data_IF_201666678146
#
_entry.id   IF_201666678146
#
_cell.length_a   1.000
_cell.length_b   1.000
_cell.length_c   1.000
_cell.angle_alpha   90.00
_cell.angle_beta   90.00
_cell.angle_gamma   90.00
#
_symmetry.space_group_name_H-M   'P 1'
#
loop_
_entity.id
_entity.type
_entity.pdbx_description
1 polymer ?
#
# COMPACT_ATOMS: atom_id res chain seq x y z
N UNK A 1 15.28 5.61 -47.48
CA UNK A 1 15.76 5.61 -45.67
C UNK A 1 14.79 6.52 -44.75
N UNK A 2 14.71 7.48 -45.16
CA UNK A 2 13.69 8.53 -44.18
C UNK A 2 12.06 7.55 -43.50
N UNK A 3 11.58 7.35 -44.58
CA UNK A 3 10.27 6.47 -43.94
C UNK A 3 10.36 5.19 -42.77
N UNK A 4 11.82 4.42 -43.03
CA UNK A 4 12.17 3.43 -41.49
C UNK A 4 12.40 3.81 -40.73
N UNK A 5 12.66 5.14 -40.63
CA UNK A 5 13.38 5.79 -39.56
C UNK A 5 12.15 6.33 -38.86
N UNK A 6 11.13 7.27 -39.89
CA UNK A 6 9.73 7.21 -39.18
C UNK A 6 9.34 6.02 -38.47
N UNK A 7 9.28 5.10 -39.20
CA UNK A 7 8.40 3.82 -38.38
C UNK A 7 9.51 3.47 -37.44
N UNK A 8 10.56 3.37 -37.33
CA UNK A 8 11.50 2.95 -35.97
C UNK A 8 11.38 4.06 -34.76
N UNK A 9 10.99 5.60 -34.88
CA UNK A 9 10.35 6.14 -34.11
C UNK A 9 9.63 6.38 -33.30
N UNK A 10 8.48 5.81 -33.87
CA UNK A 10 6.87 5.44 -33.86
C UNK A 10 6.95 4.06 -33.24
N UNK A 11 7.66 3.43 -33.03
CA UNK A 11 7.95 1.43 -32.50
C UNK A 11 8.83 2.34 -31.42
N UNK A 12 9.05 2.84 -31.44
CA UNK A 12 10.00 3.05 -29.83
C UNK A 12 9.11 4.22 -29.12
N UNK A 13 8.21 5.15 -29.20
CA UNK A 13 7.80 5.62 -28.49
C UNK A 13 6.44 5.19 -28.11
N UNK A 14 6.04 3.52 -28.57
CA UNK A 14 5.26 3.20 -28.45
C UNK A 14 5.63 2.22 -27.47
N UNK A 15 6.69 2.07 -27.27
CA UNK A 15 7.55 1.10 -26.55
C UNK A 15 8.20 1.98 -24.95
N UNK A 16 7.54 3.43 -25.01
CA UNK A 16 8.41 4.37 -23.78
C UNK A 16 7.20 3.53 -22.51
N UNK A 17 7.36 2.90 -21.82
CA UNK A 17 6.86 2.47 -20.42
C UNK A 17 6.89 4.10 -20.39
N UNK A 18 5.64 4.90 -19.96
CA UNK A 18 5.37 6.36 -19.31
C UNK A 18 6.17 6.09 -18.00
N UNK A 19 7.43 6.86 -18.15
CA UNK A 19 8.16 7.08 -16.84
C UNK A 19 7.04 7.10 -15.34
N UNK A 20 6.43 5.81 -15.28
CA UNK A 20 5.61 5.70 -14.29
C UNK A 20 6.34 6.79 -13.08
N UNK A 21 5.56 7.96 -12.23
CA UNK A 21 5.98 7.74 -10.93
C UNK A 21 6.17 6.87 -10.35
N UNK A 22 7.00 6.39 -9.63
CA UNK A 22 7.15 5.34 -8.76
C UNK A 22 5.82 5.05 -7.75
N UNK A 23 5.34 4.11 -7.75
CA UNK A 23 4.02 4.28 -7.24
C UNK A 23 4.01 4.49 -5.67
N UNK A 24 3.53 5.56 -4.72
CA UNK A 24 4.02 5.98 -3.40
C UNK A 24 3.91 4.73 -2.24
N UNK A 25 4.63 4.82 -1.59
CA UNK A 25 5.14 3.74 -0.66
C UNK A 25 3.79 3.79 0.38
N UNK A 26 3.02 2.39 0.84
CA UNK A 26 2.30 2.21 1.64
C UNK A 26 2.25 2.71 2.88
N UNK A 27 1.41 3.20 3.62
CA UNK A 27 1.27 3.05 5.03
C UNK A 27 2.46 2.11 5.94
N UNK A 28 2.50 1.07 5.67
CA UNK A 28 3.33 0.21 6.40
C UNK A 28 4.52 -0.17 5.94
N UNK A 29 4.76 0.53 4.61
CA UNK A 29 6.19 1.41 4.28
C UNK A 29 6.63 2.04 4.91
N UNK A 30 5.97 3.40 4.88
CA UNK A 30 6.17 4.49 5.78
C UNK A 30 6.52 4.07 7.40
N UNK A 31 5.53 3.78 7.97
CA UNK A 31 5.52 2.53 9.27
C UNK A 31 7.12 2.26 9.69
N UNK A 32 7.67 1.38 8.38
CA UNK A 32 8.85 0.83 8.68
C UNK A 32 10.06 1.87 9.16
N UNK A 33 9.80 3.06 8.39
CA UNK A 33 10.94 4.22 8.34
C UNK A 33 10.86 5.41 8.89
N UNK A 34 9.32 5.71 9.67
CA UNK A 34 8.91 6.66 10.09
C UNK A 34 9.72 6.95 11.58
N UNK A 35 9.96 8.37 11.84
CA UNK A 35 10.48 8.79 13.10
C UNK A 35 9.78 8.58 14.32
N UNK A 36 8.29 8.93 13.94
CA UNK A 36 7.09 8.81 14.76
C UNK A 36 5.71 8.64 14.26
N UNK A 37 4.62 8.19 15.14
CA UNK A 37 3.77 7.88 14.68
C UNK A 37 2.71 8.67 15.53
N UNK A 38 2.17 9.77 15.47
CA UNK A 38 1.39 10.33 16.71
C UNK A 38 0.16 11.05 16.11
N UNK A 39 -0.95 11.17 17.52
CA UNK A 39 -1.22 12.27 17.30
C UNK A 39 -0.78 13.64 17.38
N UNK A 40 -1.50 14.66 16.69
CA UNK A 40 -0.33 15.85 16.49
C UNK A 40 -1.45 17.36 16.71
N UNK A 41 -0.98 18.27 17.14
CA UNK A 41 -1.53 19.63 16.94
C UNK A 41 -0.93 20.73 16.79
N UNK A 42 -1.07 21.76 15.54
CA UNK A 42 0.05 22.42 14.87
C UNK A 42 -0.53 23.26 15.72
N UNK A 43 0.58 24.43 16.15
CA UNK A 43 0.00 25.33 16.81
C UNK A 43 0.23 26.70 16.05
N UNK A 44 0.88 27.07 15.53
CA UNK A 44 0.85 28.58 14.24
C UNK A 44 1.55 27.96 13.02
N UNK A 45 1.28 28.61 11.93
CA UNK A 45 2.12 29.20 10.87
C UNK A 45 2.99 29.91 10.78
N UNK A 46 4.47 29.53 10.38
CA UNK A 46 5.67 30.68 10.36
C UNK A 46 5.75 30.24 8.93
N UNK A 47 5.99 31.63 8.18
CA UNK A 47 6.43 31.62 6.78
C UNK A 47 7.47 32.08 7.10
N UNK A 48 8.59 31.10 5.78
CA UNK A 48 9.51 31.17 4.94
C UNK A 48 9.46 31.39 3.47
N UNK A 49 10.23 32.07 3.12
CA UNK A 49 10.44 31.87 1.15
C UNK A 49 9.34 32.57 0.66
N UNK A 50 9.11 33.75 1.13
CA UNK A 50 7.75 33.89 -0.18
C UNK A 50 6.14 33.29 0.97
N UNK A 51 6.43 32.95 1.63
CA UNK A 51 5.42 31.83 1.86
C UNK A 51 5.05 30.74 1.44
N UNK A 52 6.41 30.18 0.43
CA UNK A 52 6.22 28.83 0.13
C UNK A 52 6.76 27.38 0.79
N UNK A 53 7.56 28.04 1.86
CA UNK A 53 8.26 27.27 2.96
C UNK A 53 7.19 28.10 3.80
N UNK A 54 6.58 26.56 4.99
CA UNK A 54 5.88 26.71 5.82
C UNK A 54 6.41 25.73 6.74
N UNK A 55 6.98 26.22 8.28
CA UNK A 55 7.19 26.28 9.50
C UNK A 55 6.59 26.11 10.81
N UNK A 56 5.97 24.87 11.12
CA UNK A 56 4.68 24.99 11.69
C UNK A 56 5.34 23.80 13.39
N UNK A 57 5.85 24.44 14.65
CA UNK A 57 5.70 23.98 15.92
C UNK A 57 4.76 23.12 15.88
N UNK A 58 4.69 21.68 16.47
CA UNK A 58 3.38 21.03 16.33
C UNK A 58 3.83 20.22 18.24
N UNK A 59 2.61 20.01 18.70
CA UNK A 59 2.60 19.44 20.08
C UNK A 59 2.56 17.88 19.60
N UNK A 60 2.78 16.85 19.90
CA UNK A 60 2.50 15.52 20.37
C UNK A 60 1.93 15.42 21.34
N UNK A 61 0.59 15.15 21.08
CA UNK A 61 -0.56 14.56 21.68
C UNK A 61 -0.93 13.41 22.55
N UNK A 62 -0.85 12.57 21.61
CA UNK A 62 -0.85 10.57 21.72
C UNK A 62 0.16 10.42 20.72
N UNK A 63 1.38 9.81 21.48
CA UNK A 63 2.55 8.88 20.63
C UNK A 63 1.91 7.68 20.18
N UNK A 64 1.83 6.77 19.69
CA UNK A 64 1.47 5.45 19.54
C UNK A 64 2.60 4.82 18.94
N UNK A 65 3.63 5.37 18.08
CA UNK A 65 5.04 4.69 17.86
C UNK A 65 5.97 6.14 18.02
N UNK A 66 7.13 5.54 18.37
CA UNK A 66 8.50 6.68 18.35
C UNK A 66 9.62 5.46 18.25
N UNK A 67 10.81 6.11 17.28
CA UNK A 67 11.77 5.31 17.49
C UNK A 67 12.64 5.25 18.37
N UNK A 68 12.82 7.07 19.07
CA UNK A 68 13.34 6.97 20.27
C UNK A 68 12.85 8.32 21.04
N UNK A 69 12.63 7.73 22.27
CA UNK A 69 12.22 8.12 23.17
C UNK A 69 10.34 8.61 23.08
N UNK A 70 10.06 9.67 23.91
CA UNK A 70 9.00 10.15 23.66
C UNK A 70 8.53 11.52 23.16
N UNK A 71 8.70 11.83 22.30
CA UNK A 71 8.63 13.04 22.07
C UNK A 71 7.41 13.55 21.88
N UNK A 72 7.59 15.66 22.69
CA UNK A 72 6.20 15.36 22.86
C UNK A 72 5.65 16.71 22.04
N UNK A 73 7.27 17.61 21.16
CA UNK A 73 7.02 18.83 20.09
C UNK A 73 8.01 18.37 19.56
N UNK A 74 7.53 18.99 18.15
CA UNK A 74 8.90 19.02 16.73
C UNK A 74 8.31 20.04 16.25
N UNK A 75 9.26 20.25 15.62
CA UNK A 75 9.29 21.42 14.23
C UNK A 75 8.90 20.95 12.95
N UNK A 76 7.45 20.82 12.65
CA UNK A 76 7.33 20.46 11.35
C UNK A 76 7.34 21.72 10.27
N UNK A 77 7.94 21.00 8.84
CA UNK A 77 7.83 21.80 7.43
C UNK A 77 6.79 21.63 6.90
N UNK A 78 6.79 22.22 5.58
CA UNK A 78 5.42 22.18 4.73
C UNK A 78 6.10 22.91 3.55
N UNK A 79 6.33 22.46 2.66
CA UNK A 79 6.48 23.11 1.11
C UNK A 79 5.37 22.56 0.41
N UNK A 80 5.12 23.85 0.11
CA UNK A 80 3.57 24.45 -1.05
C UNK A 80 4.54 24.49 -2.10
N UNK A 81 4.05 23.29 -2.89
CA UNK A 81 3.46 23.10 -4.89
C UNK A 81 2.59 24.43 -5.40
N UNK A 82 1.70 24.74 -4.80
CA UNK A 82 1.41 26.12 -5.23
C UNK A 82 1.24 27.00 -4.56
N UNK A 83 0.83 28.52 -4.91
CA UNK A 83 0.50 29.61 -3.55
C UNK A 83 -0.72 29.05 -3.32
N UNK A 84 -1.36 29.00 -3.99
CA UNK A 84 -3.09 28.43 -3.53
C UNK A 84 -3.32 26.80 -2.44
N UNK A 85 -2.12 26.17 -2.87
CA UNK A 85 -2.23 25.01 -1.65
C UNK A 85 -2.17 25.55 -0.22
N UNK A 86 -3.72 24.40 -0.10
CA UNK A 86 -3.85 24.37 1.45
C UNK A 86 -2.95 23.00 2.10
N UNK A 87 -3.10 23.57 3.20
CA UNK A 87 -2.36 22.30 4.55
C UNK A 87 -3.40 21.12 4.35
N UNK A 88 -2.27 20.13 4.66
CA UNK A 88 -3.11 19.09 4.62
C UNK A 88 -3.99 18.86 5.94
N UNK A 89 -4.07 19.94 7.23
CA UNK A 89 -4.54 20.00 8.45
C UNK A 89 -4.75 21.47 8.44
N UNK A 90 -5.39 21.67 9.90
CA UNK A 90 -6.10 23.09 10.38
C UNK A 90 -5.09 23.10 11.34
N UNK A 91 -4.90 24.27 11.84
CA UNK A 91 -4.00 24.72 12.95
C UNK A 91 -4.92 25.01 14.56
N UNK A 92 -4.23 24.38 15.17
CA UNK A 92 -5.03 24.11 16.50
C UNK A 92 -5.80 22.92 16.55
N UNK A 93 -6.40 22.18 15.03
CA UNK A 93 -6.89 20.51 15.41
C UNK A 93 -6.45 19.39 15.35
N UNK A 94 -6.82 18.73 16.05
CA UNK A 94 -6.15 16.93 15.67
C UNK A 94 -5.82 16.89 14.82
N UNK A 95 -5.05 15.94 14.68
CA UNK A 95 -4.77 14.89 13.29
C UNK A 95 -3.78 13.64 13.56
N UNK A 96 -3.97 12.84 13.32
CA UNK A 96 -3.31 11.85 12.89
C UNK A 96 -2.24 11.18 11.92
N UNK A 97 -0.90 11.65 11.87
CA UNK A 97 0.26 11.46 10.92
C UNK A 97 1.62 10.73 11.34
N UNK A 98 2.12 9.85 10.25
CA UNK A 98 3.51 9.34 10.06
C UNK A 98 4.57 10.44 10.02
N UNK A 99 5.42 10.66 11.01
CA UNK A 99 6.61 12.01 10.73
C UNK A 99 7.62 11.02 10.23
N UNK A 100 8.79 12.01 9.49
CA UNK A 100 9.79 11.96 9.08
C UNK A 100 10.64 12.83 9.52
N UNK A 101 11.67 12.24 9.88
CA UNK A 101 12.90 13.47 10.01
C UNK A 101 13.41 14.24 9.25
N UNK A 102 13.43 15.30 8.67
CA UNK A 102 14.23 16.19 7.28
C UNK A 102 15.52 15.92 7.54
N UNK A 103 16.52 15.68 6.40
CA UNK A 103 18.52 15.28 6.58
C UNK A 103 18.55 17.01 6.66
N UNK A 104 19.56 17.44 7.09
CA UNK A 104 20.67 18.64 7.22
C UNK A 104 21.57 18.39 6.62
N UNK A 105 20.35 18.82 5.29
CA UNK A 105 20.95 19.51 3.81
C UNK A 105 21.11 21.18 3.88
N UNK A 106 21.95 21.56 2.96
CA UNK A 106 22.16 23.32 3.07
C UNK A 106 21.02 23.60 2.72
N UNK A 107 19.94 23.11 2.16
CA UNK A 107 18.86 23.52 1.22
C UNK A 107 17.92 23.79 2.45
N UNK A 108 17.80 23.26 3.27
CA UNK A 108 16.63 23.43 4.95
C UNK A 108 17.61 24.30 5.43
N UNK A 109 19.06 23.83 5.57
CA UNK A 109 19.91 24.59 6.94
C UNK A 109 19.66 26.02 6.74
N UNK A 110 19.73 26.80 5.20
CA UNK A 110 20.11 27.99 4.79
C UNK A 110 18.65 28.51 4.73
N UNK A 111 17.32 28.02 4.55
CA UNK A 111 15.86 28.60 4.78
C UNK A 111 15.34 28.59 6.11
N UNK A 112 15.58 27.42 7.01
CA UNK A 112 15.05 27.21 8.18
C UNK A 112 15.72 27.15 9.57
N UNK A 113 14.86 27.35 10.40
CA UNK A 113 15.77 27.97 11.98
C UNK A 113 17.18 26.32 12.03
N UNK A 114 17.64 26.30 13.13
CA UNK A 114 19.12 25.43 12.99
C UNK A 114 17.55 24.31 14.32
N UNK A 115 17.18 23.65 13.99
CA UNK A 115 16.26 22.84 14.71
C UNK A 115 16.18 21.17 13.80
N UNK A 116 16.05 20.33 15.04
CA UNK A 116 15.19 19.09 14.33
C UNK A 116 13.84 19.09 13.60
N UNK A 117 13.96 19.45 12.20
CA UNK A 117 12.68 19.21 11.44
C UNK A 117 11.89 18.00 10.95
N UNK A 118 11.05 17.58 10.64
CA UNK A 118 10.20 17.41 10.39
C UNK A 118 9.01 17.35 9.52
N UNK A 119 8.38 16.28 8.75
CA UNK A 119 7.61 16.54 7.39
C UNK A 119 6.52 15.35 7.98
N UNK A 120 5.46 15.31 7.15
CA UNK A 120 4.41 14.28 6.89
C UNK A 120 4.72 13.07 5.91
N UNK A 121 4.96 11.97 6.59
CA UNK A 121 5.34 10.62 5.24
C UNK A 121 4.29 10.88 4.46
N UNK A 122 4.16 10.76 3.32
CA UNK A 122 3.15 10.18 1.80
C UNK A 122 2.52 11.50 1.89
N UNK A 123 2.95 12.91 2.47
CA UNK A 123 1.74 13.88 2.62
C UNK A 123 0.61 13.58 2.50
N UNK A 124 -0.65 14.14 2.27
CA UNK A 124 -2.28 14.56 2.54
C UNK A 124 -2.59 12.95 2.58
N UNK A 125 -2.00 12.31 2.23
CA UNK A 125 -2.71 11.05 1.85
C UNK A 125 -3.07 10.25 3.84
N UNK A 126 -2.21 10.32 4.26
CA UNK A 126 -2.02 9.85 5.72
C UNK A 126 -1.98 10.71 7.11
N UNK A 127 -3.27 11.91 6.56
CA UNK A 127 -3.43 12.79 7.51
C UNK A 127 -4.61 12.48 8.10
N UNK A 128 -5.03 11.38 8.81
CA UNK A 128 -6.13 11.25 9.14
C UNK A 128 -7.02 12.06 10.08
N UNK A 129 -7.97 12.17 10.27
CA UNK A 129 -8.87 13.72 11.45
C UNK A 129 -10.07 12.83 11.81
N UNK A 130 -10.33 14.07 12.87
CA UNK A 130 -11.71 13.42 13.42
C UNK A 130 -11.86 11.92 13.74
N UNK A 131 -13.09 10.92 13.58
CA UNK A 131 -13.43 9.63 13.65
C UNK A 131 -12.74 8.76 13.41
N UNK A 132 -11.72 9.38 11.68
CA UNK A 132 -10.73 8.25 11.17
C UNK A 132 -9.42 8.26 12.01
N UNK A 133 -9.07 9.05 13.17
CA UNK A 133 -8.07 9.06 13.78
C UNK A 133 -8.24 8.04 14.86
N UNK A 134 -9.01 7.71 15.22
CA UNK A 134 -9.02 5.90 16.51
C UNK A 134 -8.80 4.73 15.76
N UNK A 135 -9.39 4.73 14.38
CA UNK A 135 -9.36 3.81 13.12
C UNK A 135 -7.60 3.44 12.78
N UNK A 136 -7.29 4.73 12.18
CA UNK A 136 -5.86 4.52 11.70
C UNK A 136 -5.17 4.34 12.78
N UNK A 137 -4.57 5.17 14.26
CA UNK A 137 -3.91 4.42 15.84
C UNK A 137 -4.16 3.15 15.64
N UNK A 138 -5.41 2.53 15.80
CA UNK A 138 -5.48 0.85 16.05
C UNK A 138 -4.72 0.36 15.36
N UNK A 139 -4.82 0.59 13.92
CA UNK A 139 -3.67 -0.33 12.59
C UNK A 139 -2.33 -0.31 13.14
N UNK A 140 -1.82 1.41 12.98
CA UNK A 140 -0.97 1.65 13.28
C UNK A 140 -0.19 0.90 14.79
N UNK A 141 -1.10 0.84 16.01
CA UNK A 141 -0.65 0.19 16.98
C UNK A 141 -0.28 -1.13 16.83
N UNK A 142 -1.36 -2.08 16.31
CA UNK A 142 -0.70 -3.47 16.01
C UNK A 142 0.17 -3.86 15.11
N UNK A 143 0.31 -2.74 14.21
CA UNK A 143 1.31 -3.17 13.33
C UNK A 143 2.89 -2.38 14.51
N UNK A 144 3.46 -1.36 14.54
CA UNK A 144 4.22 -1.35 15.71
C UNK A 144 4.68 -2.01 16.70
N UNK A 145 3.37 -2.64 17.33
CA UNK A 145 4.02 -3.89 18.53
C UNK A 145 4.43 -4.47 17.68
N UNK A 146 4.65 -5.12 16.11
CA UNK A 146 5.59 -6.41 15.64
C UNK A 146 6.83 -6.02 15.57
N UNK A 147 7.21 -4.75 15.87
CA UNK A 147 9.17 -4.35 15.45
C UNK A 147 9.95 -4.74 16.85
N UNK A 148 9.02 -4.99 18.09
CA UNK A 148 9.35 -6.05 19.20
C UNK A 148 9.94 -7.35 19.58
N UNK A 149 9.76 -7.96 17.69
CA UNK A 149 9.53 -9.17 17.67
C UNK A 149 10.59 -9.19 16.72
N UNK A 150 11.18 -10.73 16.40
CA UNK A 150 12.69 -10.47 15.74
C UNK A 150 12.43 -11.49 14.39
N UNK A 151 12.98 -11.27 13.44
CA UNK A 151 13.32 -12.23 12.18
C UNK A 151 11.85 -12.70 11.62
N UNK A 152 11.46 -14.08 11.85
CA UNK A 152 10.54 -14.66 11.14
C UNK A 152 9.03 -14.45 12.08
N UNK A 153 9.27 -14.53 13.36
CA UNK A 153 7.86 -14.09 13.84
C UNK A 153 7.48 -12.65 13.82
N UNK A 154 8.15 -11.26 13.67
CA UNK A 154 7.89 -10.33 13.36
C UNK A 154 6.83 -10.58 11.87
N UNK A 155 7.95 -11.08 10.86
CA UNK A 155 7.26 -11.06 9.40
C UNK A 155 6.01 -11.12 9.65
N UNK A 156 5.19 -12.63 10.10
CA UNK A 156 4.04 -13.34 10.32
C UNK A 156 3.05 -12.78 11.12
N UNK A 157 3.46 -11.96 12.12
CA UNK A 157 2.64 -11.18 13.07
C UNK A 157 2.62 -9.82 11.94
N UNK A 158 3.19 -9.28 11.45
CA UNK A 158 3.17 -7.77 10.58
C UNK A 158 2.26 -8.21 9.44
N UNK A 159 2.66 -9.30 8.63
CA UNK A 159 1.61 -9.83 7.38
C UNK A 159 0.22 -10.43 7.92
N UNK A 160 -0.22 -10.47 9.53
CA UNK A 160 -1.27 -10.79 9.80
C UNK A 160 -1.96 -9.78 10.23
N UNK A 161 -1.24 -8.64 10.47
CA UNK A 161 -1.88 -6.97 11.07
C UNK A 161 -2.11 -7.04 9.66
N UNK A 162 -1.36 -7.13 8.55
CA UNK A 162 -1.42 -6.32 6.83
C UNK A 162 -3.02 -7.10 6.32
N UNK A 163 -3.17 -8.04 7.04
CA UNK A 163 -4.55 -8.70 6.39
C UNK A 163 -5.95 -8.49 7.01
N UNK A 164 -5.51 -8.22 8.64
CA UNK A 164 -6.75 -7.20 9.43
C UNK A 164 -7.27 -5.96 8.87
N UNK A 165 -5.88 -5.17 8.29
CA UNK A 165 -6.17 -3.92 7.32
C UNK A 165 -6.83 -3.77 5.94
N UNK A 166 -7.21 -5.51 5.57
CA UNK A 166 -7.99 -5.26 4.47
C UNK A 166 -9.03 -4.79 4.54
N UNK A 167 -10.14 -5.12 5.58
CA UNK A 167 -11.40 -4.67 6.02
C UNK A 167 -11.46 -3.44 6.92
N UNK A 168 -10.40 -2.88 6.63
CA UNK A 168 -10.60 -1.55 7.22
C UNK A 168 -11.62 -0.17 6.55
N UNK A 169 -12.60 0.49 7.76
CA UNK A 169 -13.42 1.33 6.99
C UNK A 169 -12.66 2.17 6.61
N UNK A 170 -11.35 2.77 6.41
CA UNK A 170 -10.42 3.46 6.30
C UNK A 170 -9.94 3.26 4.68
N UNK A 171 -10.61 3.32 3.70
CA UNK A 171 -10.42 2.95 2.20
C UNK A 171 -9.21 3.20 1.49
N UNK A 172 -7.95 4.34 2.72
CA UNK A 172 -6.65 4.32 2.30
C UNK A 172 -5.99 3.28 2.92
N UNK A 173 -6.51 2.77 3.98
CA UNK A 173 -5.64 2.07 4.70
C UNK A 173 -5.93 0.47 3.83
N UNK A 174 -6.88 -0.11 3.78
CA UNK A 174 -7.65 -1.09 3.31
C UNK A 174 -6.75 -1.39 1.84
N UNK A 175 -6.93 -0.53 1.09
CA UNK A 175 -5.87 -0.36 -0.70
C UNK A 175 -4.88 -0.51 0.07
N UNK A 176 -4.17 -0.21 0.63
CA UNK A 176 -2.23 -0.09 1.12
C UNK A 176 -1.79 -1.40 2.36
N UNK A 177 -3.36 -2.00 2.08
CA UNK A 177 -2.85 -3.39 2.99
C UNK A 177 -2.99 -4.24 1.71
N UNK A 178 -3.87 -4.46 0.35
CA UNK A 178 -3.60 -5.00 -0.96
C UNK A 178 -2.71 -4.91 -1.32
N UNK A 179 -2.34 -3.61 -1.55
CA UNK A 179 -0.90 -3.37 -1.94
C UNK A 179 0.00 -3.80 -1.53
N UNK A 180 0.33 -3.43 0.00
CA UNK A 180 1.85 -4.03 0.44
C UNK A 180 1.70 -5.72 0.44
N UNK A 181 0.25 -6.25 0.44
CA UNK A 181 0.77 -7.74 0.01
C UNK A 181 1.12 -8.08 -1.17
N UNK A 182 0.26 -7.23 -2.17
CA UNK A 182 0.98 -7.62 -3.48
C UNK A 182 1.99 -7.43 -4.15
N UNK A 183 3.03 -6.51 -3.51
CA UNK A 183 4.06 -6.12 -3.49
C UNK A 183 5.20 -6.93 -2.88
N UNK A 184 4.63 -7.68 -1.73
CA UNK A 184 5.39 -8.64 -0.83
C UNK A 184 4.43 -10.36 -0.99
N UNK A 185 4.45 -10.80 -1.91
CA UNK A 185 3.66 -12.02 -2.18
C UNK A 185 4.06 -13.61 -1.26
N UNK A 186 5.96 -12.97 -1.00
CA UNK A 186 6.08 -14.22 -0.51
C UNK A 186 6.13 -14.11 1.15
N UNK A 187 5.28 -12.87 1.38
CA UNK A 187 4.65 -12.90 2.99
C UNK A 187 3.73 -13.99 3.14
N UNK A 188 2.64 -13.84 2.15
CA UNK A 188 0.96 -14.91 1.48
C UNK A 188 1.57 -16.51 2.40
N UNK A 189 2.53 -16.72 1.18
CA UNK A 189 3.29 -18.15 1.99
C UNK A 189 3.77 -18.12 3.46
N UNK A 190 3.87 -17.07 4.17
CA UNK A 190 4.25 -17.03 5.98
C UNK A 190 3.12 -16.67 6.87
N UNK A 191 1.75 -16.65 6.28
CA UNK A 191 0.63 -16.71 6.89
C UNK A 191 0.34 -17.56 7.62
N UNK A 192 -0.08 -17.77 9.67
CA UNK A 192 -0.54 -18.32 9.89
C UNK A 192 -1.97 -18.88 9.51
N UNK A 193 -2.17 -19.70 10.34
CA UNK A 193 -3.71 -20.56 10.16
C UNK A 193 -4.81 -19.20 10.22
N UNK A 194 -5.14 -18.50 11.18
CA UNK A 194 -6.15 -17.24 11.50
C UNK A 194 -5.62 -16.60 10.83
N UNK A 195 -4.50 -15.83 10.24
CA UNK A 195 -4.46 -15.13 8.90
C UNK A 195 -5.44 -15.07 7.70
N UNK A 196 -4.46 -16.90 7.31
CA UNK A 196 -5.20 -17.31 5.95
C UNK A 196 -6.82 -17.11 6.04
N UNK A 197 -7.35 -17.70 7.60
CA UNK A 197 -8.71 -17.08 7.00
C UNK A 197 -9.52 -16.16 7.12
N UNK A 198 -9.21 -15.43 7.45
CA UNK A 198 -9.56 -13.87 7.79
C UNK A 198 -9.16 -13.50 6.12
N UNK A 199 -8.13 -13.93 5.12
CA UNK A 199 -7.87 -13.27 3.96
C UNK A 199 -8.46 -14.35 3.11
N UNK A 200 -9.07 -15.61 3.24
CA UNK A 200 -9.89 -16.15 2.79
C UNK A 200 -11.12 -15.57 2.83
N UNK A 201 -11.70 -15.38 3.77
CA UNK A 201 -12.91 -14.62 3.92
C UNK A 201 -13.14 -13.65 3.22
N UNK A 202 -12.10 -12.74 3.24
CA UNK A 202 -11.74 -11.19 2.64
C UNK A 202 -11.78 -11.10 1.04
N UNK A 203 -11.50 -12.48 0.27
CA UNK A 203 -11.49 -12.44 -1.57
C UNK A 203 -12.32 -13.05 -1.55
N UNK A 204 -13.54 -14.01 -0.71
CA UNK A 204 -14.88 -14.81 -1.18
C UNK A 204 -15.64 -13.62 -1.24
N UNK A 205 -15.67 -12.29 -0.38
CA UNK A 205 -16.27 -11.40 -0.09
C UNK A 205 -17.08 -10.77 -1.72
N UNK A 206 -17.71 -10.20 -1.31
CA UNK A 206 -18.37 -9.06 -3.11
C UNK A 206 -17.06 -8.09 -3.84
N UNK A 207 -16.21 -7.76 -2.88
CA UNK A 207 -14.90 -6.85 -3.57
C UNK A 207 -14.25 -7.20 -4.35
N UNK A 208 -14.37 -6.74 -6.35
CA UNK A 208 -13.81 -7.36 -7.47
C UNK A 208 -12.84 -6.23 -7.59
N UNK A 209 -12.55 -5.94 -7.10
CA UNK A 209 -11.65 -4.15 -7.63
C UNK A 209 -9.90 -4.54 -7.97
N UNK A 210 -9.47 -4.10 -9.03
CA UNK A 210 -8.14 -4.17 -9.21
C UNK A 210 -7.03 -4.84 -8.19
N UNK A 211 -7.45 -4.22 -6.80
CA UNK A 211 -6.55 -4.41 -6.06
C UNK A 211 -6.72 -5.80 -5.15
N UNK A 212 -8.07 -6.38 -5.20
CA UNK A 212 -8.51 -7.55 -4.85
C UNK A 212 -7.73 -8.58 -6.00
N UNK A 213 -7.58 -8.44 -7.02
CA UNK A 213 -7.32 -8.93 -8.41
C UNK A 213 -6.48 -8.98 -8.57
N UNK A 214 -5.16 -8.12 -8.05
CA UNK A 214 -3.79 -8.21 -7.82
C UNK A 214 -3.50 -8.64 -6.43
N UNK A 215 -4.05 -8.88 -5.51
CA UNK A 215 -3.40 -10.06 -4.32
C UNK A 215 -3.92 -11.52 -4.48
N UNK A 216 -5.18 -11.40 -5.21
CA UNK A 216 -5.21 -13.04 -5.94
C UNK A 216 -4.04 -13.55 -6.51
N UNK A 217 -3.36 -12.81 -7.71
CA UNK A 217 -2.36 -13.06 -8.47
C UNK A 217 -1.22 -12.94 -7.58
N UNK A 218 -0.95 -12.16 -6.65
CA UNK A 218 -0.24 -12.30 -5.78
C UNK A 218 0.37 -13.48 -5.05
N UNK A 219 -0.76 -14.31 -4.54
CA UNK A 219 -0.99 -15.97 -3.98
C UNK A 219 0.12 -16.59 -4.66
N UNK A 220 -0.48 -16.52 -6.02
CA UNK A 220 0.46 -17.15 -7.11
C UNK A 220 1.85 -17.10 -7.13
N UNK A 221 2.33 -15.89 -7.20
CA UNK A 221 3.27 -15.65 -7.42
C UNK A 221 4.43 -15.43 -6.09
N UNK A 222 4.05 -15.57 -4.78
CA UNK A 222 4.17 -15.93 -3.88
C UNK A 222 4.20 -17.38 -3.11
N UNK A 223 3.76 -17.81 -4.33
CA UNK A 223 4.21 -19.96 -3.69
C UNK A 223 3.31 -20.15 -2.39
N UNK A 224 2.01 -19.50 -2.54
CA UNK A 224 1.45 -19.71 -1.01
C UNK A 224 0.62 -20.85 -1.30
N UNK A 225 1.20 -22.06 -1.59
CA UNK A 225 0.37 -22.93 -1.83
C UNK A 225 -1.07 -23.64 -0.51
N UNK A 226 -0.30 -22.93 0.44
CA UNK A 226 -1.70 -23.03 1.57
C UNK A 226 -2.89 -21.90 1.40
N UNK A 227 -3.05 -21.77 0.26
CA UNK A 227 -4.20 -20.78 0.26
C UNK A 227 -5.10 -21.26 -1.46
N UNK A 228 -4.30 -22.44 -1.77
CA UNK A 228 -4.83 -23.33 -2.91
C UNK A 228 -6.34 -23.47 -2.53
N UNK A 229 -6.88 -23.92 -1.36
CA UNK A 229 -8.45 -24.31 -1.49
C UNK A 229 -9.30 -22.94 -2.12
N UNK A 230 -8.92 -21.38 -1.37
CA UNK A 230 -9.69 -20.53 -1.72
C UNK A 230 -9.35 -20.00 -3.48
N UNK A 231 -8.21 -20.40 -3.56
CA UNK A 231 -7.99 -19.99 -5.13
C UNK A 231 -9.19 -21.05 -5.67
N UNK A 232 -8.57 -22.16 -5.94
CA UNK A 232 -10.09 -23.42 -6.33
C UNK A 232 -11.85 -22.74 -6.35
N UNK A 233 -12.09 -22.30 -5.42
CA UNK A 233 -13.72 -21.63 -4.66
C UNK A 233 -13.60 -20.26 -5.54
N UNK A 234 -12.25 -19.83 -5.62
CA UNK A 234 -12.48 -18.49 -6.20
C UNK A 234 -12.59 -18.86 -8.17
N UNK A 235 -11.65 -19.42 -8.72
CA UNK A 235 -11.66 -19.91 -9.77
C UNK A 235 -12.97 -20.33 -10.70
N UNK A 236 -14.00 -21.48 -9.35
CA UNK A 236 -15.39 -21.51 -10.29
C UNK A 236 -15.90 -20.29 -10.41
N UNK A 237 -16.05 -19.14 -9.87
CA UNK A 237 -16.62 -17.71 -10.28
C UNK A 237 -16.67 -17.66 -11.63
N UNK A 238 -17.28 -16.17 -11.54
CA UNK A 238 -17.45 -15.53 -13.33
C UNK A 238 -16.92 -13.98 -13.01
N UNK A 239 -15.78 -13.95 -12.06
CA UNK A 239 -15.42 -12.31 -11.76
C UNK A 239 -14.13 -12.17 -11.95
N UNK A 240 -13.62 -11.03 -12.16
CA UNK A 240 -11.99 -10.92 -12.31
C UNK A 240 -11.05 -11.74 -11.12
N UNK A 241 -11.75 -11.46 -10.30
CA UNK A 241 -11.25 -12.70 -8.90
C UNK A 241 -11.11 -13.62 -9.78
N UNK A 242 -11.96 -14.15 -10.67
CA UNK A 242 -12.07 -16.28 -10.94
C UNK A 242 -10.50 -16.39 -12.11
N UNK A 243 -10.84 -15.21 -12.90
CA UNK A 243 -9.84 -15.12 -14.03
C UNK A 243 -8.03 -15.36 -12.82
N UNK A 244 -7.98 -14.37 -12.45
CA UNK A 244 -6.90 -14.14 -11.56
C UNK A 244 -6.50 -15.37 -10.52
N UNK A 245 -7.19 -15.76 -10.26
CA UNK A 245 -7.85 -17.54 -9.56
C UNK A 245 -6.92 -18.71 -10.00
N UNK A 246 -7.77 -18.25 -11.62
CA UNK A 246 -6.88 -19.77 -12.39
C UNK A 246 -5.39 -19.33 -12.72
N UNK A 247 -4.81 -17.83 -13.13
CA UNK A 247 -3.64 -17.83 -13.23
C UNK A 247 -2.70 -18.12 -12.00
N UNK A 248 -3.43 -17.45 -10.72
CA UNK A 248 -2.63 -18.18 -9.71
C UNK A 248 -2.51 -19.97 -9.15
N UNK A 249 -3.53 -20.39 -9.92
CA UNK A 249 -3.32 -21.70 -9.40
C UNK A 249 -2.74 -22.24 -11.00
N UNK A 250 -2.53 -21.94 -12.11
CA UNK A 250 -1.26 -22.32 -12.72
C UNK A 250 0.08 -22.09 -12.32
N UNK A 251 0.47 -21.07 -11.98
CA UNK A 251 1.71 -20.29 -11.37
C UNK A 251 2.04 -21.55 -10.23
N UNK A 252 1.30 -21.84 -9.78
CA UNK A 252 1.17 -23.07 -8.74
C UNK A 252 1.52 -24.51 -9.14
N UNK A 253 1.07 -24.55 -10.34
CA UNK A 253 1.10 -25.67 -11.07
C UNK A 253 0.39 -26.93 -10.48
N UNK A 254 -0.64 -26.05 -9.83
CA UNK A 254 -2.40 -26.65 -9.77
C UNK A 254 -3.28 -26.38 -10.68
N UNK A 255 -3.15 -26.04 -11.61
CA UNK A 255 -4.14 -25.41 -12.51
C UNK A 255 -5.55 -26.54 -12.83
N UNK A 256 -6.73 -26.15 -12.91
CA UNK A 256 -8.01 -27.41 -12.95
C UNK A 256 -7.62 -27.83 -14.17
N UNK A 257 -8.04 -29.05 -14.29
CA UNK A 257 -8.13 -30.30 -14.95
C UNK A 257 -8.85 -29.38 -16.63
N UNK A 258 -7.46 -30.33 -17.67
CA UNK A 258 -8.13 -29.71 -18.90
C UNK A 258 -9.50 -29.77 -19.45
N UNK A 259 -10.43 -30.55 -18.83
CA UNK A 259 -12.04 -30.57 -19.12
C UNK A 259 -12.88 -29.53 -18.79
N UNK A 260 -12.29 -29.26 -16.86
CA UNK A 260 -12.78 -27.89 -16.50
C UNK A 260 -12.23 -26.51 -17.50
N UNK A 261 -11.07 -26.72 -17.77
CA UNK A 261 -10.58 -25.53 -18.59
C UNK A 261 -11.06 -25.51 -19.88
N UNK A 262 -11.55 -26.20 -20.35
CA UNK A 262 -13.03 -26.39 -21.48
C UNK A 262 -14.02 -25.36 -21.51
N UNK A 263 -14.72 -26.33 -20.29
CA UNK A 263 -16.13 -25.57 -20.14
C UNK A 263 -15.89 -24.14 -19.57
N UNK A 264 -14.59 -23.28 -18.98
CA UNK A 264 -14.40 -21.86 -19.16
C UNK A 264 -13.94 -21.12 -20.45
N UNK A 265 -13.81 -21.58 -21.50
CA UNK A 265 -13.81 -21.02 -22.40
C UNK A 265 -15.09 -20.06 -22.90
N UNK A 266 -15.90 -20.46 -22.33
CA UNK A 266 -17.72 -20.34 -22.40
C UNK A 266 -18.02 -19.54 -21.47
N UNK A 267 -17.04 -18.86 -20.17
CA UNK A 267 -17.57 -18.11 -19.33
C UNK A 267 -18.10 -17.02 -19.95
N UNK A 268 -18.82 -15.99 -19.13
CA UNK A 268 -19.44 -14.82 -19.68
C UNK A 268 -18.33 -13.99 -19.15
N UNK A 269 -17.57 -13.90 -18.20
CA UNK A 269 -16.36 -13.04 -18.44
C UNK A 269 -15.43 -12.94 -19.10
N UNK A 270 -15.15 -12.09 -20.20
CA UNK A 270 -14.42 -12.23 -21.16
C UNK A 270 -12.87 -12.29 -20.59
N UNK A 271 -12.56 -12.12 -19.27
CA UNK A 271 -11.07 -12.27 -18.53
C UNK A 271 -11.19 -13.63 -18.15
N UNK A 272 -12.10 -14.46 -17.59
CA UNK A 272 -12.40 -16.00 -17.44
C UNK A 272 -11.98 -16.91 -18.69
N UNK A 273 -12.71 -16.31 -19.82
CA UNK A 273 -11.88 -16.93 -20.52
C UNK A 273 -10.53 -17.03 -21.52
N UNK A 274 -9.93 -15.82 -21.56
CA UNK A 274 -9.17 -15.21 -21.72
C UNK A 274 -8.04 -15.95 -20.68
N UNK A 275 -7.80 -15.89 -19.41
CA UNK A 275 -7.16 -16.95 -18.60
C UNK A 275 -7.33 -18.67 -18.67
N UNK A 276 -8.45 -19.02 -18.72
CA UNK A 276 -8.77 -20.16 -19.49
C UNK A 276 -7.56 -20.87 -20.81
N UNK A 277 -8.10 -19.91 -21.80
CA UNK A 277 -7.44 -20.25 -22.89
C UNK A 277 -5.97 -20.36 -22.94
N UNK A 278 -5.77 -19.13 -22.37
CA UNK A 278 -4.37 -18.96 -21.83
C UNK A 278 -3.35 -19.96 -21.04
N UNK A 279 -4.37 -20.56 -19.83
CA UNK A 279 -3.80 -22.03 -19.13
C UNK A 279 -3.51 -23.12 -19.72
N UNK A 280 -5.12 -23.39 -20.98
CA UNK A 280 -4.40 -24.27 -21.72
C UNK A 280 -3.33 -24.12 -22.91
N UNK A 281 -3.04 -23.34 -23.82
CA UNK A 281 -1.96 -23.07 -24.49
C UNK A 281 -0.79 -23.50 -23.75
N UNK A 282 -0.43 -23.45 -22.64
CA UNK A 282 0.57 -23.61 -21.63
C UNK A 282 0.92 -24.81 -21.82
N UNK A 283 -0.01 -25.57 -21.86
CA UNK A 283 -0.01 -27.18 -21.69
C UNK A 283 -0.55 -28.04 -22.82
N UNK A 284 -0.28 -27.33 -24.24
CA UNK A 284 -0.23 -27.86 -26.01
C UNK A 284 1.39 -28.12 -25.72
#
# INVERSE_FOLDING_TARGET
>A
MRKLLCLAAIAMCLRAVPAGADEPNTIFENLSRCWAAAEARPARVIKYRDGSLLGIPTDMVDVVYARKGKPRSFFLVYEKKSADEKLPFEVGEHYFALFHMLPQYAYWRDNLPNVPRHEIMGGKRYVFRGDDIEQAKAIVRRYTETFTLRGRQRLVAAAGVVVDALESPLAVISEDAARHLTKRPNELAMLDDGARERLSKFLLGERDDPAVVGLVEAIGRGKAEKLVPVLERLAAGHTNKAAAALRALDALGKAPATAALIERLEDQNEEVRAAAAYTLALRA
#
